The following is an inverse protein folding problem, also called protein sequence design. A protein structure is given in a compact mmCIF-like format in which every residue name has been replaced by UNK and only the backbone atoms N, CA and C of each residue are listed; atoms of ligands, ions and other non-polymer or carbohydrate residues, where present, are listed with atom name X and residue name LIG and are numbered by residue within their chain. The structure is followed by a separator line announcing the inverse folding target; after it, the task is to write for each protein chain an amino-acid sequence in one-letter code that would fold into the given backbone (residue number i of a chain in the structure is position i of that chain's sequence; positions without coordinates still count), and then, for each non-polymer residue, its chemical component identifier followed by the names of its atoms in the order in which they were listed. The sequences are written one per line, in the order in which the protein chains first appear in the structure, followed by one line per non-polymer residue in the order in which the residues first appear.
data_IF_908919372929
#
_entry.id   IF_908919372929
#
_cell.length_a   1.000
_cell.length_b   1.000
_cell.length_c   1.000
_cell.angle_alpha   90.00
_cell.angle_beta   90.00
_cell.angle_gamma   90.00
#
_symmetry.space_group_name_H-M   'P 1'
#
loop_
_entity.id
_entity.type
_entity.pdbx_description
1 polymer ?
#
# COMPACT_ATOMS: atom_id res chain seq x y z
N UNK A 1 -9.69 12.65 3.71
CA UNK A 1 -9.56 11.38 2.62
C UNK A 1 -8.39 12.15 1.88
N UNK A 2 -7.09 11.51 1.80
CA UNK A 2 -5.76 11.62 0.60
C UNK A 2 -6.29 10.94 -0.36
N UNK A 3 -5.64 12.09 -1.46
CA UNK A 3 -5.72 11.32 -2.97
C UNK A 3 -4.29 10.15 -2.78
N UNK A 4 -4.60 9.23 -3.98
CA UNK A 4 -3.83 8.59 -4.37
C UNK A 4 -2.29 8.70 -4.24
N UNK A 5 -2.02 9.62 -5.10
CA UNK A 5 -0.63 10.86 -5.13
C UNK A 5 -0.29 11.52 -4.02
N UNK A 6 -1.12 12.36 -3.47
CA UNK A 6 -0.85 12.56 -1.72
C UNK A 6 -0.35 11.59 -1.22
N UNK A 7 -1.64 10.26 -0.96
CA UNK A 7 -0.19 8.71 -0.30
C UNK A 7 0.61 8.64 -0.72
N UNK A 8 1.29 8.59 -1.95
CA UNK A 8 2.29 7.86 -2.25
C UNK A 8 3.19 9.08 -1.87
N UNK A 9 3.07 10.69 -2.22
CA UNK A 9 3.94 11.05 -1.49
C UNK A 9 4.52 11.35 -0.17
N UNK A 10 3.37 11.14 0.56
CA UNK A 10 3.49 11.05 1.81
C UNK A 10 4.35 10.22 2.29
N UNK A 11 4.07 8.81 2.03
CA UNK A 11 4.78 7.73 2.46
C UNK A 11 6.02 7.48 1.77
N UNK A 12 6.72 8.17 0.67
CA UNK A 12 7.64 7.98 0.02
C UNK A 12 8.64 9.40 1.26
N UNK A 13 8.15 10.67 1.53
CA UNK A 13 8.66 11.49 2.55
C UNK A 13 9.05 10.84 3.80
N UNK A 14 8.31 9.89 4.21
CA UNK A 14 8.21 9.03 5.81
C UNK A 14 9.35 8.64 5.55
N UNK A 15 9.39 7.99 4.63
CA UNK A 15 10.84 6.67 4.01
C UNK A 15 11.96 7.27 4.16
N UNK A 16 12.33 8.46 3.13
CA UNK A 16 13.15 9.48 2.99
C UNK A 16 13.56 9.92 4.40
N UNK A 17 12.83 10.55 5.10
CA UNK A 17 12.97 10.62 6.45
C UNK A 17 13.47 9.87 7.45
N UNK A 18 13.36 8.14 7.49
CA UNK A 18 13.51 7.31 8.32
C UNK A 18 12.89 7.86 9.62
N UNK A 19 11.54 7.88 9.15
CA UNK A 19 10.79 8.36 11.06
C UNK A 19 10.08 7.17 11.25
N UNK A 20 10.76 6.63 12.64
CA UNK A 20 10.84 5.78 13.65
C UNK A 20 9.98 4.64 13.79
N UNK A 21 8.44 5.90 13.90
CA UNK A 21 7.07 5.88 14.63
C UNK A 21 6.52 5.65 13.45
N UNK A 22 6.67 5.40 12.04
CA UNK A 22 5.90 4.98 11.19
C UNK A 22 5.90 3.41 10.48
N UNK A 23 4.61 2.78 10.79
CA UNK A 23 4.77 1.39 10.13
C UNK A 23 5.06 1.63 8.80
N UNK A 24 5.35 2.37 7.61
CA UNK A 24 5.93 2.43 6.74
C UNK A 24 7.47 2.36 6.53
N UNK A 25 7.57 3.00 7.49
CA UNK A 25 9.31 2.79 7.51
C UNK A 25 9.61 1.44 7.86
N UNK A 26 8.96 0.64 9.09
CA UNK A 26 9.06 -0.62 9.54
C UNK A 26 8.79 -1.49 8.39
N UNK A 27 7.92 -1.61 7.61
CA UNK A 27 7.16 -2.43 7.06
C UNK A 27 8.39 -2.50 5.64
N UNK A 28 8.59 -1.29 5.41
CA UNK A 28 10.11 -1.37 4.16
C UNK A 28 11.66 -1.74 4.98
N UNK A 29 11.76 -2.00 6.19
CA UNK A 29 13.13 -2.05 6.80
C UNK A 29 12.63 -3.86 6.77
N UNK A 30 11.37 -4.33 6.92
CA UNK A 30 11.53 -6.02 6.77
C UNK A 30 11.55 -6.48 5.62
N UNK A 31 11.19 -5.54 4.31
CA UNK A 31 11.28 -6.18 3.10
C UNK A 31 10.60 -6.79 2.14
N UNK A 32 10.65 -6.78 0.98
CA UNK A 32 10.02 -7.26 -0.16
C UNK A 32 8.85 -8.15 0.47
N UNK A 33 9.85 -9.43 0.85
CA UNK A 33 8.75 -10.36 1.02
C UNK A 33 7.40 -10.63 2.16
N UNK A 34 7.89 -9.71 3.30
CA UNK A 34 7.27 -9.19 4.06
C UNK A 34 5.98 -8.00 3.66
N UNK A 35 5.75 -7.57 2.40
CA UNK A 35 5.23 -6.67 2.16
C UNK A 35 4.70 -7.52 1.23
N UNK A 36 4.76 -8.29 0.56
CA UNK A 36 4.33 -9.13 -0.17
C UNK A 36 3.21 -10.09 0.24
N UNK A 37 3.61 -10.90 1.55
CA UNK A 37 2.56 -11.30 2.25
C UNK A 37 1.46 -10.45 2.55
N UNK A 38 1.49 -9.27 2.96
CA UNK A 38 0.27 -8.31 3.21
C UNK A 38 -0.77 -8.03 1.94
N UNK A 39 0.68 -7.67 0.58
CA UNK A 39 -0.43 -7.66 -0.48
C UNK A 39 -1.39 -9.11 -0.84
N UNK A 40 -0.62 -9.86 -0.44
CA UNK A 40 -1.98 -11.11 -1.31
C UNK A 40 -3.02 -11.61 0.15
N UNK A 41 -2.73 -11.06 1.59
CA UNK A 41 -3.81 -10.88 2.42
C UNK A 41 -4.97 -10.04 2.24
N UNK A 42 -4.49 -8.99 1.69
CA UNK A 42 -5.42 -7.76 1.71
C UNK A 42 -6.41 -7.93 0.13
N UNK A 43 -5.66 -8.62 -0.45
CA UNK A 43 -5.99 -9.27 -1.69
C UNK A 43 -7.22 -10.35 -1.58
N UNK A 44 -7.17 -11.17 -0.54
CA UNK A 44 -8.03 -12.11 -0.36
C UNK A 44 -9.03 -11.45 0.49
N UNK A 45 -8.72 -10.29 1.31
CA UNK A 45 -9.50 -9.71 1.98
C UNK A 45 -10.72 -8.49 1.28
N UNK A 46 -9.91 -8.29 0.33
CA UNK A 46 -10.76 -7.20 -0.68
C UNK A 46 -11.94 -8.35 -1.16
N UNK A 47 -11.40 -9.67 -1.54
CA UNK A 47 -12.14 -10.34 -2.43
C UNK A 47 -13.57 -10.72 -1.09
N UNK A 48 -13.36 -11.26 -0.33
CA UNK A 48 -14.01 -11.34 0.94
C UNK A 48 -15.30 -10.55 1.13
N UNK A 49 -14.69 -9.13 1.43
CA UNK A 49 -15.40 -8.46 1.76
C UNK A 49 -16.30 -7.91 0.39
N UNK A 50 -16.08 -8.03 -1.03
CA UNK A 50 -16.72 -7.30 -1.90
C UNK A 50 -17.37 -8.57 -1.96
N UNK A 51 -17.74 -9.99 -1.52
CA UNK A 51 -18.18 -11.00 -1.59
C UNK A 51 -19.77 -11.19 -0.62
N UNK A 52 -19.66 -10.48 0.05
CA UNK A 52 -19.70 -11.09 1.50
C UNK A 52 -20.02 -9.99 2.93
N UNK A 53 -19.28 -8.65 2.42
CA UNK A 53 -19.45 -7.70 3.72
C UNK A 53 -19.73 -6.55 2.92
N UNK A 54 -19.98 -6.01 1.77
CA UNK A 54 -20.57 -4.69 1.64
C UNK A 54 -20.01 -3.52 1.06
N UNK A 55 -20.40 -2.73 0.61
CA UNK A 55 -19.72 -1.38 0.09
C UNK A 55 -18.15 -0.53 0.96
N UNK A 56 -19.29 -0.38 2.26
CA UNK A 56 -18.34 0.34 3.00
C UNK A 56 -17.06 -0.96 3.44
N UNK A 57 -17.27 -1.84 3.65
CA UNK A 57 -15.96 -2.87 4.22
C UNK A 57 -15.13 -2.86 3.23
N UNK A 58 -15.87 -3.39 1.54
CA UNK A 58 -14.98 -3.61 0.63
C UNK A 58 -13.80 -2.50 0.14
N UNK A 59 -14.36 -1.30 0.74
CA UNK A 59 -13.98 0.14 0.30
C UNK A 59 -12.96 0.41 1.14
N UNK A 60 -12.97 -0.31 2.46
CA UNK A 60 -12.10 -0.33 3.69
C UNK A 60 -10.95 -1.19 2.81
N UNK A 61 -11.32 -2.54 2.76
CA UNK A 61 -9.51 -3.42 2.32
C UNK A 61 -9.44 -2.94 0.88
N UNK A 62 -9.82 -2.75 -0.11
CA UNK A 62 -9.49 -1.58 -0.71
C UNK A 62 -8.36 -0.62 -0.56
N UNK A 63 -8.90 0.03 0.23
CA UNK A 63 -7.98 1.26 0.72
C UNK A 63 -6.34 0.58 1.20
N UNK A 64 -6.42 -0.69 2.30
CA UNK A 64 -5.75 -0.91 2.67
C UNK A 64 -4.52 -1.70 2.05
N UNK A 65 -5.10 -2.49 0.71
CA UNK A 65 -4.69 -2.98 -0.55
C UNK A 65 -3.45 -2.30 -1.30
N UNK A 66 -4.38 -0.73 -1.71
CA UNK A 66 -3.79 -0.04 -2.01
C UNK A 66 -2.81 0.78 -1.61
N UNK A 67 -2.91 0.77 0.24
CA UNK A 67 -1.54 1.43 1.07
C UNK A 67 -0.19 0.25 0.74
N UNK A 68 -0.81 -0.74 0.69
CA UNK A 68 0.31 -2.07 0.74
C UNK A 68 0.84 -1.96 -0.59
N UNK A 69 0.34 -2.21 -1.65
CA UNK A 69 0.70 -1.53 -2.81
C UNK A 69 1.89 -0.85 -3.13
N UNK A 70 1.52 0.70 -2.76
CA UNK A 70 2.45 1.60 -2.44
C UNK A 70 3.53 1.55 -1.80
N UNK A 71 3.93 1.04 -0.69
CA UNK A 71 4.74 0.51 0.03
C UNK A 71 5.06 -0.13 -0.79
N UNK A 72 5.12 -1.40 -1.45
CA UNK A 72 5.80 -2.05 -1.98
C UNK A 72 6.43 -1.90 -3.25
N UNK A 73 5.84 -0.62 -3.97
CA UNK A 73 6.55 0.52 -4.90
C UNK A 73 7.68 0.80 -4.57
N UNK A 74 7.40 1.65 -3.17
CA UNK A 74 8.56 2.11 -2.79
C UNK A 74 10.15 1.20 -2.38
N UNK A 75 9.64 -0.15 -1.74
CA UNK A 75 10.67 -0.84 -1.50
C UNK A 75 11.20 -1.50 -2.58
N UNK A 76 10.54 -1.16 -3.79
CA UNK A 76 11.10 -1.46 -5.16
C UNK A 76 11.43 -0.70 -5.73
N UNK A 77 12.09 0.43 -5.33
CA UNK A 77 12.34 1.80 -6.20
C UNK A 77 11.56 2.02 -7.40
N UNK A 78 10.03 2.26 -7.27
CA UNK A 78 9.28 2.62 -8.33
C UNK A 78 8.54 3.55 -8.07
N UNK A 79 8.42 4.66 -8.55
CA UNK A 79 7.44 6.16 -8.64
C UNK A 79 6.27 5.76 -8.82
N UNK A 80 5.29 6.52 -9.44
CA UNK A 80 3.82 6.13 -9.94
C UNK A 80 3.85 6.31 -11.50
N UNK A 81 4.96 6.94 -12.36
CA UNK A 81 5.16 7.27 -14.04
C UNK A 81 5.44 5.63 -14.22
N UNK A 82 6.34 5.04 -13.47
CA UNK A 82 6.82 3.83 -13.94
C UNK A 82 5.30 3.04 -13.56
N UNK A 83 4.24 2.89 -12.79
CA UNK A 83 3.21 2.12 -12.58
C UNK A 83 2.03 2.43 -14.19
N UNK A 84 1.95 3.97 -13.77
CA UNK A 84 0.84 4.93 -14.77
C UNK A 84 1.20 4.26 -16.49
N UNK A 85 2.25 4.68 -16.61
CA UNK A 85 2.97 3.69 -17.99
C UNK A 85 2.27 2.79 -18.71
N UNK A 86 1.72 2.00 -17.53
CA UNK A 86 1.16 0.80 -17.79
C UNK A 86 -0.29 0.27 -18.02
N UNK A 87 -0.73 1.34 -17.32
CA UNK A 87 -2.23 1.29 -17.71
C UNK A 87 -2.98 1.92 -19.05
#
# INVERSE_FOLDING_TARGET
MKRFEELFAELTDKVARQDPDSGTVQAVQEGRHAIGKKVLEEAGEVWMAAEHEGADRTAEEISQLLYHLQVLMIACDLDLEDVYEHL
#
